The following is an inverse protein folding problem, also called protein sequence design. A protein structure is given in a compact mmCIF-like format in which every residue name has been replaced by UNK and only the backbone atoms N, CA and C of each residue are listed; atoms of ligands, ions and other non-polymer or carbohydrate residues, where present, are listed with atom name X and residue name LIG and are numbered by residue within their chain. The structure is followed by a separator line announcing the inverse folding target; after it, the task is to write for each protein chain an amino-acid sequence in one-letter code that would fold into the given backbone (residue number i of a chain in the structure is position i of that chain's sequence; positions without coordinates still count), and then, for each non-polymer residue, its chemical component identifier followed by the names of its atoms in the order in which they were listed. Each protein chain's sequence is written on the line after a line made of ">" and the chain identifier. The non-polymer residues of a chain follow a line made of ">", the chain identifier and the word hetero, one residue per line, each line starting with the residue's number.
data_IF_917279815747
#
_entry.id   IF_917279815747
#
_cell.length_a   1.000
_cell.length_b   1.000
_cell.length_c   1.000
_cell.angle_alpha   90.00
_cell.angle_beta   90.00
_cell.angle_gamma   90.00
#
_symmetry.space_group_name_H-M   'P 1'
#
loop_
_entity.id
_entity.type
_entity.pdbx_description
1 polymer ?
#
# COMPACT_ATOMS: atom_id res chain seq x y z
N UNK A 1 2.80 22.01 -22.07
CA UNK A 1 1.16 20.97 -21.82
C UNK A 1 1.84 20.66 -20.72
N UNK A 2 1.01 20.90 -19.12
CA UNK A 2 1.46 20.39 -17.77
C UNK A 2 0.85 18.94 -17.67
N UNK A 3 1.01 18.21 -18.08
CA UNK A 3 0.64 16.27 -17.81
C UNK A 3 0.87 16.08 -16.56
N UNK A 4 -0.23 16.17 -15.59
CA UNK A 4 -0.94 16.31 -13.86
C UNK A 4 -0.54 14.59 -14.04
N UNK A 5 0.38 14.07 -13.29
CA UNK A 5 0.49 13.26 -12.71
C UNK A 5 -0.27 12.98 -11.93
N UNK A 6 -1.26 11.75 -11.63
CA UNK A 6 -1.98 11.25 -10.81
C UNK A 6 -1.30 9.91 -9.86
N UNK A 7 -0.83 9.63 -8.72
CA UNK A 7 -0.17 8.84 -8.07
C UNK A 7 -1.57 8.01 -7.61
N UNK A 8 -1.87 6.21 -7.09
CA UNK A 8 -2.41 6.29 -6.88
C UNK A 8 -1.98 4.75 -5.81
N UNK A 9 -2.42 4.18 -4.79
CA UNK A 9 -1.85 3.53 -4.11
C UNK A 9 -2.84 2.31 -4.04
N UNK A 10 -2.18 1.16 -4.70
CA UNK A 10 -2.38 0.07 -4.64
C UNK A 10 -2.24 -1.18 -3.71
N UNK A 11 -3.06 -1.72 -3.41
CA UNK A 11 -3.30 -2.66 -2.14
C UNK A 11 -3.25 -4.25 -2.61
N UNK A 12 -2.38 -4.44 -3.36
CA UNK A 12 -2.33 -5.66 -4.74
C UNK A 12 -3.73 -5.90 -5.59
N UNK A 13 -3.39 -6.87 -6.23
CA UNK A 13 -4.15 -7.07 -7.83
C UNK A 13 -3.49 -7.43 -8.60
N UNK A 14 -4.15 -7.35 -9.95
CA UNK A 14 -3.51 -7.75 -11.57
C UNK A 14 -4.03 -6.47 -12.01
N UNK A 15 -2.67 -6.73 -13.17
CA UNK A 15 -3.09 -5.64 -14.74
C UNK A 15 -3.26 -6.74 -15.66
N UNK A 16 -4.11 -6.29 -16.03
CA UNK A 16 -4.80 -6.86 -17.54
C UNK A 16 -4.17 -5.77 -18.76
N UNK A 17 -3.41 -6.15 -19.69
CA UNK A 17 -3.05 -5.61 -20.98
C UNK A 17 -3.62 -5.71 -22.21
N UNK A 18 -4.18 -5.40 -23.05
CA UNK A 18 -4.89 -6.24 -23.90
C UNK A 18 -5.73 -4.74 -25.13
N UNK A 19 -5.11 -4.56 -26.34
CA UNK A 19 -5.68 -3.48 -27.32
C UNK A 19 -5.22 -2.43 -26.78
N UNK A 20 -4.27 -1.89 -26.51
CA UNK A 20 -3.95 -0.44 -25.72
C UNK A 20 -4.31 -0.50 -24.95
N UNK A 21 -5.42 -1.19 -23.99
CA UNK A 21 -6.00 -0.99 -23.01
C UNK A 21 -5.40 -1.77 -21.86
N UNK A 22 -4.97 -0.75 -20.40
CA UNK A 22 -4.37 -1.17 -19.61
C UNK A 22 -5.58 -1.33 -18.01
N UNK A 23 -5.95 -2.81 -17.99
CA UNK A 23 -7.36 -2.52 -16.70
C UNK A 23 -6.58 -3.10 -15.25
N UNK A 24 -6.51 -2.54 -14.32
CA UNK A 24 -6.13 -3.08 -13.06
C UNK A 24 -7.16 -3.43 -12.40
N UNK A 25 -7.27 -4.64 -11.57
CA UNK A 25 -8.07 -5.43 -10.42
C UNK A 25 -7.45 -5.23 -9.89
N UNK A 26 -7.61 -4.49 -8.64
CA UNK A 26 -7.21 -4.44 -7.21
C UNK A 26 -8.28 -4.34 -5.88
N UNK A 27 -8.18 -5.18 -4.95
CA UNK A 27 -8.66 -5.18 -3.75
C UNK A 27 -9.39 -3.83 -2.92
N UNK A 28 -8.05 -2.94 -3.05
CA UNK A 28 -8.23 -1.68 -2.61
C UNK A 28 -7.54 -0.56 -3.55
N UNK A 29 -8.16 0.35 -3.57
CA UNK A 29 -7.16 1.48 -4.51
C UNK A 29 -7.50 3.52 -3.71
N UNK A 30 -6.40 3.98 -3.43
CA UNK A 30 -6.63 5.34 -2.57
C UNK A 30 -6.13 6.34 -3.73
N UNK A 31 -6.60 7.14 -3.78
CA UNK A 31 -5.63 8.50 -4.84
C UNK A 31 -4.67 9.06 -3.72
N UNK A 32 -3.56 9.79 -4.27
CA UNK A 32 -2.66 9.89 -3.72
C UNK A 32 -2.77 11.50 -2.75
N UNK A 33 -3.65 12.31 -3.57
CA UNK A 33 -4.20 13.49 -3.11
C UNK A 33 -5.19 13.48 -2.04
N UNK A 34 -5.66 12.31 -1.57
CA UNK A 34 -6.75 12.22 -0.86
C UNK A 34 -6.00 11.92 0.42
N UNK A 35 -4.86 11.06 0.34
CA UNK A 35 -4.31 9.72 1.85
C UNK A 35 -3.85 11.22 2.79
N UNK A 36 -4.15 11.37 4.04
CA UNK A 36 -3.43 11.43 5.05
C UNK A 36 -1.98 10.95 5.28
N UNK A 37 -1.36 11.81 4.70
CA UNK A 37 0.15 11.28 4.91
C UNK A 37 0.14 11.14 6.63
N UNK A 38 0.09 11.74 7.87
CA UNK A 38 0.38 12.19 9.23
C UNK A 38 -0.26 10.14 9.59
N UNK A 39 -1.67 9.96 9.41
CA UNK A 39 -2.43 8.76 9.45
C UNK A 39 -1.67 7.72 8.84
N UNK A 40 -1.16 7.77 7.69
CA UNK A 40 -0.48 6.70 7.02
C UNK A 40 0.96 5.99 7.60
N UNK A 41 1.26 7.28 7.79
CA UNK A 41 2.91 7.59 9.22
C UNK A 41 2.64 6.63 10.33
N UNK A 42 1.76 7.19 10.86
CA UNK A 42 1.22 6.83 12.33
C UNK A 42 1.06 5.13 12.50
N UNK A 43 -0.26 4.74 10.95
CA UNK A 43 -0.50 3.35 10.82
C UNK A 43 0.80 2.60 10.50
N UNK A 44 1.60 2.76 9.81
CA UNK A 44 3.13 2.79 9.58
C UNK A 44 3.74 2.12 10.56
N UNK A 45 3.71 2.93 11.75
CA UNK A 45 4.60 3.04 13.04
C UNK A 45 4.31 1.59 13.86
N UNK A 46 2.44 1.77 13.76
CA UNK A 46 2.24 0.62 14.74
C UNK A 46 2.11 -0.68 14.13
N UNK A 47 1.63 -0.70 12.73
CA UNK A 47 2.62 -2.20 11.97
C UNK A 47 3.98 -2.36 11.98
N UNK A 48 5.16 -1.79 12.14
CA UNK A 48 6.45 -1.98 12.61
C UNK A 48 6.38 -2.27 13.84
N UNK A 49 5.59 -1.96 15.32
CA UNK A 49 6.09 -2.61 16.28
C UNK A 49 4.65 -3.86 16.45
N UNK A 50 3.94 -3.87 15.47
CA UNK A 50 2.89 -4.99 15.90
C UNK A 50 4.18 -6.39 15.03
N UNK A 51 4.73 -5.78 13.92
CA UNK A 51 5.15 -6.87 13.47
C UNK A 51 6.93 -7.55 14.03
N UNK A 52 7.68 -6.43 14.80
CA UNK A 52 8.61 -7.05 15.48
C UNK A 52 8.47 -7.50 17.00
N UNK A 53 7.11 -7.88 17.23
CA UNK A 53 6.59 -9.19 18.25
C UNK A 53 6.72 -10.39 17.82
N UNK A 54 6.88 -10.59 16.38
CA UNK A 54 6.95 -11.83 15.62
C UNK A 54 8.46 -12.19 15.42
N UNK A 55 8.69 -13.65 15.87
CA UNK A 55 10.24 -14.07 15.57
C UNK A 55 10.56 -14.16 14.04
N UNK A 56 11.66 -13.83 13.71
CA UNK A 56 12.01 -14.23 12.13
C UNK A 56 11.53 -15.39 10.84
N UNK A 57 11.26 -16.46 11.96
CA UNK A 57 11.81 -17.85 11.78
C UNK A 57 9.75 -18.69 12.26
N UNK A 58 8.99 -17.45 12.60
CA UNK A 58 8.12 -18.32 12.99
C UNK A 58 6.81 -17.58 11.91
N UNK A 59 6.52 -18.67 11.76
CA UNK A 59 5.25 -19.02 10.36
C UNK A 59 3.91 -18.66 11.59
N UNK A 60 3.64 -17.53 11.89
CA UNK A 60 2.44 -17.77 12.36
C UNK A 60 0.90 -16.17 11.17
N UNK A 61 -0.22 -16.93 11.26
CA UNK A 61 -0.89 -16.02 10.22
C UNK A 61 -1.00 -15.02 10.76
N UNK A 62 -0.61 -14.41 11.98
CA UNK A 62 -0.27 -13.05 12.10
C UNK A 62 0.55 -12.18 11.81
N UNK A 63 1.71 -12.44 11.28
CA UNK A 63 2.88 -11.91 11.34
C UNK A 63 2.38 -11.65 9.77
N UNK A 64 1.92 -12.59 8.91
CA UNK A 64 1.40 -12.56 7.78
C UNK A 64 1.03 -11.32 8.02
N UNK A 65 -0.75 -11.04 8.42
CA UNK A 65 -1.64 -9.82 8.74
C UNK A 65 -0.51 -8.89 9.12
N UNK A 66 0.55 -8.69 10.02
CA UNK A 66 1.59 -7.54 10.04
C UNK A 66 2.31 -7.09 8.77
N UNK A 67 2.34 -8.28 8.24
CA UNK A 67 3.78 -7.80 7.18
C UNK A 67 2.74 -7.11 6.14
N UNK A 68 1.46 -7.37 5.64
CA UNK A 68 0.69 -6.93 5.02
C UNK A 68 0.37 -5.45 5.39
N UNK A 69 -0.21 -5.20 6.65
CA UNK A 69 -0.40 -3.51 7.16
C UNK A 69 0.26 -2.69 6.78
N UNK A 70 1.96 -3.19 7.45
CA UNK A 70 3.23 -2.85 6.85
C UNK A 70 3.39 -2.28 5.26
N UNK A 71 3.23 -2.86 4.51
CA UNK A 71 3.62 -3.03 3.23
C UNK A 71 1.92 -2.05 2.61
N UNK A 72 0.74 -1.56 3.25
CA UNK A 72 -0.24 -1.20 3.02
C UNK A 72 0.39 0.39 3.28
N UNK A 73 0.79 0.49 4.55
CA UNK A 73 1.35 1.62 4.95
C UNK A 73 2.32 2.23 4.09
N UNK A 74 2.66 1.49 3.59
CA UNK A 74 3.67 2.44 2.51
C UNK A 74 3.53 2.72 1.42
N UNK A 75 2.62 1.92 1.26
CA UNK A 75 2.11 1.89 -0.30
C UNK A 75 1.11 3.31 -0.55
N UNK A 76 0.72 4.17 0.73
CA UNK A 76 0.01 4.79 1.05
C UNK A 76 0.64 6.33 1.19
N UNK A 77 1.62 5.98 1.80
CA UNK A 77 2.87 6.92 2.04
C UNK A 77 3.64 7.58 1.03
N UNK A 78 3.85 6.35 0.10
CA UNK A 78 4.65 6.42 -1.70
C UNK A 78 3.47 7.52 -2.44
N UNK A 79 2.07 7.02 -2.46
CA UNK A 79 1.36 7.62 -3.22
C UNK A 79 0.77 8.80 -2.71
N UNK A 80 1.05 9.21 -2.28
CA UNK A 80 0.92 10.78 -1.53
C UNK A 80 2.18 11.65 -1.34
N UNK A 81 3.05 11.07 -1.57
CA UNK A 81 4.22 11.69 -1.56
C UNK A 81 4.55 12.58 -3.03
N UNK A 82 3.64 11.73 -4.06
CA UNK A 82 3.75 12.56 -5.69
C UNK A 82 2.97 13.23 -6.23
#
# INVERSE_FOLDING_TARGET
>A
MNSQWKSIALMGGFAEIESDEVIVLVNNAEIGSEINVQNAEQDLKEAKLAISKFSENEKNPEKIKALKEVSKAEARIQAAKN
#
